data_IF_917315633482
#
_entry.id   IF_917315633482
#
_cell.length_a   1.000
_cell.length_b   1.000
_cell.length_c   1.000
_cell.angle_alpha   90.00
_cell.angle_beta   90.00
_cell.angle_gamma   90.00
#
_symmetry.space_group_name_H-M   'P 1'
#
loop_
_entity.id
_entity.type
_entity.pdbx_description
1 polymer ?
#
# COMPACT_ATOMS: atom_id res chain seq x y z
N UNK A 1 -13.09 4.15 -27.26
CA UNK A 1 -11.89 4.31 -27.03
C UNK A 1 -12.17 6.07 -26.89
N UNK A 2 -11.97 6.64 -28.11
CA UNK A 2 -12.09 7.81 -28.73
C UNK A 2 -13.34 8.93 -27.83
N UNK A 3 -14.44 7.98 -27.95
CA UNK A 3 -15.79 9.10 -27.11
C UNK A 3 -15.25 9.66 -25.47
N UNK A 4 -13.90 8.93 -24.71
CA UNK A 4 -13.91 8.85 -23.54
C UNK A 4 -12.82 9.90 -23.47
N UNK A 5 -11.80 9.69 -24.22
CA UNK A 5 -10.85 10.95 -24.61
C UNK A 5 -11.37 11.87 -24.58
N UNK A 6 -12.03 12.06 -25.16
CA UNK A 6 -12.53 13.08 -25.68
C UNK A 6 -13.28 14.05 -24.70
N UNK A 7 -14.06 13.37 -23.53
CA UNK A 7 -14.84 13.68 -22.34
C UNK A 7 -14.12 13.81 -21.19
N UNK A 8 -12.94 13.28 -21.35
CA UNK A 8 -11.58 13.45 -20.28
C UNK A 8 -10.85 15.37 -20.71
N UNK A 9 -10.63 14.98 -21.93
CA UNK A 9 -9.91 16.29 -22.49
C UNK A 9 -11.58 17.59 -21.89
N UNK A 10 -12.48 17.11 -22.35
CA UNK A 10 -13.44 18.46 -22.45
C UNK A 10 -14.00 18.47 -21.04
N UNK A 11 -13.47 17.51 -20.13
CA UNK A 11 -13.38 17.80 -18.65
C UNK A 11 -12.41 18.85 -17.57
N UNK A 12 -11.11 18.11 -18.48
CA UNK A 12 -10.37 19.01 -17.56
C UNK A 12 -9.59 18.35 -16.69
N UNK A 13 -8.51 19.38 -16.04
CA UNK A 13 -7.98 19.14 -14.53
C UNK A 13 -9.12 19.94 -13.15
N UNK A 14 -9.93 20.71 -14.04
CA UNK A 14 -10.73 21.85 -13.18
C UNK A 14 -11.97 21.00 -12.50
N UNK A 15 -12.65 20.37 -13.19
CA UNK A 15 -13.57 18.70 -13.27
C UNK A 15 -12.83 18.01 -11.84
N UNK A 16 -11.96 17.57 -12.04
CA UNK A 16 -10.83 16.60 -11.32
C UNK A 16 -10.97 17.61 -9.86
N UNK A 17 -10.42 18.39 -9.73
CA UNK A 17 -9.95 19.56 -8.90
C UNK A 17 -10.87 19.85 -8.30
N UNK A 18 -12.12 20.15 -8.25
CA UNK A 18 -13.58 20.97 -8.27
C UNK A 18 -13.98 19.53 -7.08
N UNK A 19 -13.93 18.43 -7.77
CA UNK A 19 -14.33 16.97 -7.00
C UNK A 19 -13.62 16.57 -5.92
N UNK A 20 -12.12 16.89 -5.90
CA UNK A 20 -11.50 16.77 -5.05
C UNK A 20 -11.78 17.66 -3.89
N UNK A 21 -12.33 18.78 -4.24
CA UNK A 21 -12.44 20.13 -2.96
C UNK A 21 -13.64 19.42 -2.58
N UNK A 22 -14.65 19.86 -3.72
CA UNK A 22 -16.13 19.92 -2.67
C UNK A 22 -16.81 18.02 -2.42
N UNK A 23 -16.37 17.73 -2.68
CA UNK A 23 -16.93 16.14 -2.79
C UNK A 23 -15.87 15.26 -1.76
N UNK A 24 -14.27 15.20 -2.51
CA UNK A 24 -13.38 14.01 -1.93
C UNK A 24 -13.25 14.65 -0.37
N UNK A 25 -12.84 15.98 -0.05
CA UNK A 25 -12.67 16.07 1.34
C UNK A 25 -13.71 16.13 2.44
N UNK A 26 -14.96 16.42 1.93
CA UNK A 26 -16.42 15.68 3.32
C UNK A 26 -16.59 13.58 3.33
N UNK A 27 -15.87 13.38 2.33
CA UNK A 27 -15.92 11.35 2.27
C UNK A 27 -14.94 11.33 2.55
N UNK A 28 -13.62 11.78 3.09
CA UNK A 28 -12.44 11.14 3.34
C UNK A 28 -12.60 10.59 4.74
N UNK A 29 -12.66 11.86 5.96
CA UNK A 29 -12.77 11.24 7.12
C UNK A 29 -13.70 10.23 7.25
N UNK A 30 -15.07 9.88 6.80
CA UNK A 30 -15.74 9.26 6.84
C UNK A 30 -15.39 7.39 6.10
N UNK A 31 -14.85 7.48 5.29
CA UNK A 31 -14.07 6.59 4.63
C UNK A 31 -13.02 5.98 5.52
N UNK A 32 -11.98 7.01 5.69
CA UNK A 32 -10.93 6.31 6.69
C UNK A 32 -11.61 5.35 7.93
N UNK A 33 -12.62 5.93 8.44
CA UNK A 33 -13.27 5.37 10.02
C UNK A 33 -13.85 4.49 9.09
N UNK A 34 -14.72 3.85 7.93
CA UNK A 34 -15.00 2.78 7.50
C UNK A 34 -14.09 1.89 7.23
N UNK A 35 -12.95 1.81 6.34
CA UNK A 35 -11.98 0.92 6.21
C UNK A 35 -10.68 0.73 7.80
N UNK A 36 -10.95 1.27 8.77
CA UNK A 36 -9.95 1.07 10.06
C UNK A 36 -9.93 -0.62 9.84
N UNK A 37 -11.14 -1.54 9.77
CA UNK A 37 -10.99 -3.20 10.38
C UNK A 37 -10.59 -3.06 8.64
N UNK A 38 -11.24 -2.94 7.88
CA UNK A 38 -9.93 -3.77 6.76
C UNK A 38 -8.91 -3.52 6.45
N UNK A 39 -8.18 -2.44 6.69
CA UNK A 39 -6.70 -2.24 6.49
C UNK A 39 -6.09 -2.82 7.54
N UNK A 40 -6.98 -2.73 8.99
CA UNK A 40 -6.45 -3.70 10.10
C UNK A 40 -6.01 -5.33 9.74
N UNK A 41 -6.99 -5.83 8.96
CA UNK A 41 -7.19 -7.12 8.75
C UNK A 41 -6.35 -7.28 7.66
N UNK A 42 -6.45 -6.39 6.50
CA UNK A 42 -5.24 -6.74 5.53
C UNK A 42 -3.68 -6.97 5.81
N UNK A 43 -3.50 -5.90 6.53
CA UNK A 43 -2.24 -5.53 6.90
C UNK A 43 -1.54 -6.14 7.94
N UNK A 44 -2.46 -6.27 8.93
CA UNK A 44 -2.12 -7.11 10.67
C UNK A 44 -1.01 -8.38 10.27
N UNK A 45 -1.18 -9.12 8.80
CA UNK A 45 -0.48 -10.61 8.43
C UNK A 45 1.11 -9.66 8.87
N UNK A 46 1.66 -9.01 7.56
CA UNK A 46 2.13 -8.29 7.10
C UNK A 46 3.57 -7.89 8.72
N UNK A 47 2.48 -6.92 9.36
CA UNK A 47 2.99 -5.89 10.40
C UNK A 47 3.46 -7.05 11.54
N UNK A 48 2.65 -8.51 11.76
CA UNK A 48 3.04 -9.57 12.19
C UNK A 48 4.50 -10.05 11.66
N UNK A 49 4.47 -10.27 10.59
CA UNK A 49 5.78 -10.76 10.24
C UNK A 49 7.27 -9.82 10.41
N UNK A 50 6.49 -8.58 10.08
CA UNK A 50 7.86 -7.68 10.22
C UNK A 50 8.52 -7.71 11.87
N UNK A 51 7.91 -7.90 12.41
CA UNK A 51 7.96 -7.43 13.96
C UNK A 51 8.31 -8.73 14.80
N UNK A 52 8.43 -9.91 14.19
CA UNK A 52 9.11 -11.02 14.32
C UNK A 52 10.21 -11.36 13.93
N UNK A 53 10.59 -10.42 12.66
CA UNK A 53 12.39 -10.11 12.66
C UNK A 53 12.91 -10.29 12.89
N UNK A 54 14.22 -11.06 12.74
CA UNK A 54 15.48 -11.06 13.54
C UNK A 54 16.69 -10.66 12.08
N UNK A 55 16.58 -9.20 12.02
CA UNK A 55 17.58 -8.95 10.82
C UNK A 55 18.98 -9.06 11.33
N UNK A 56 19.94 -8.97 10.12
CA UNK A 56 21.28 -8.77 10.12
C UNK A 56 21.87 -7.58 11.06
N UNK A 57 22.90 -7.71 11.64
CA UNK A 57 23.36 -6.57 12.36
C UNK A 57 23.32 -5.36 11.28
N UNK A 58 22.81 -4.34 11.71
CA UNK A 58 23.07 -3.10 11.06
C UNK A 58 25.03 -2.47 11.21
N UNK A 59 25.53 -2.06 10.30
CA UNK A 59 26.74 -1.57 9.58
C UNK A 59 26.96 -0.20 9.92
N UNK A 60 28.13 1.03 9.83
CA UNK A 60 28.01 2.09 9.76
C UNK A 60 26.83 2.41 8.35
N UNK A 61 26.66 3.63 8.47
CA UNK A 61 25.95 4.32 7.83
C UNK A 61 26.22 4.18 6.46
N UNK A 62 26.08 4.24 5.42
CA UNK A 62 26.52 4.05 4.22
C UNK A 62 27.17 2.73 3.63
N UNK A 63 27.32 1.53 4.35
CA UNK A 63 27.70 0.22 4.38
C UNK A 63 26.78 -0.46 3.63
N UNK A 64 27.58 -1.07 2.35
CA UNK A 64 26.44 -1.72 1.34
C UNK A 64 25.92 -2.81 2.08
N UNK A 65 26.61 -3.52 2.98
CA UNK A 65 25.66 -4.38 3.72
C UNK A 65 24.74 -3.94 4.08
N UNK A 66 24.04 -3.01 4.46
CA UNK A 66 22.77 -2.66 5.07
C UNK A 66 21.54 -2.80 4.05
N UNK A 67 21.82 -2.85 2.88
CA UNK A 67 21.08 -3.19 1.88
C UNK A 67 20.38 -4.78 2.29
N UNK A 68 21.31 -5.93 2.76
CA UNK A 68 21.02 -7.02 3.40
C UNK A 68 19.83 -6.78 4.00
N UNK A 69 19.79 -6.17 5.25
CA UNK A 69 18.41 -5.85 5.66
C UNK A 69 16.96 -5.62 5.25
N UNK A 70 17.66 -4.88 3.96
CA UNK A 70 15.90 -4.66 3.12
C UNK A 70 15.70 -6.15 2.52
N UNK A 71 16.31 -6.42 1.88
CA UNK A 71 16.46 -8.03 0.79
C UNK A 71 15.66 -8.20 2.11
N UNK A 72 16.20 -9.00 3.39
CA UNK A 72 15.49 -9.95 4.57
C UNK A 72 13.80 -9.35 4.25
N UNK A 73 13.59 -8.69 5.01
CA UNK A 73 12.28 -7.80 4.71
C UNK A 73 11.53 -8.33 3.82
N UNK A 74 11.94 -7.73 2.64
CA UNK A 74 11.43 -8.00 1.08
C UNK A 74 11.21 -9.55 0.63
N UNK A 75 11.81 -10.17 1.28
CA UNK A 75 11.80 -12.31 1.26
C UNK A 75 10.72 -12.30 2.45
N UNK A 76 10.69 -11.86 3.30
CA UNK A 76 9.82 -11.83 4.29
C UNK A 76 8.31 -11.94 3.86
N UNK A 77 8.36 -10.69 3.88
CA UNK A 77 6.85 -9.69 3.09
C UNK A 77 6.43 -11.08 2.16
N UNK A 78 7.45 -11.26 1.15
CA UNK A 78 7.23 -11.85 -0.14
C UNK A 78 6.58 -12.89 0.24
N UNK A 79 7.25 -14.28 1.21
CA UNK A 79 6.73 -15.47 1.59
C UNK A 79 5.45 -15.20 2.10
N UNK A 80 5.43 -14.14 3.41
CA UNK A 80 4.30 -13.96 3.71
C UNK A 80 2.97 -14.27 2.78
N UNK A 81 3.01 -13.43 2.03
CA UNK A 81 2.29 -12.99 0.45
C UNK A 81 1.79 -14.11 -0.43
N UNK A 82 2.62 -15.14 -0.64
CA UNK A 82 2.57 -16.28 -1.12
C UNK A 82 1.87 -17.24 -0.03
N UNK A 83 2.11 -17.46 0.46
CA UNK A 83 1.75 -17.83 1.66
C UNK A 83 0.01 -17.67 1.99
N UNK A 84 -0.16 -16.46 2.15
CA UNK A 84 -2.00 -15.52 1.47
C UNK A 84 -2.17 -16.27 0.60
N UNK A 85 -2.19 -15.91 -0.54
CA UNK A 85 -2.85 -16.46 -1.82
C UNK A 85 -2.58 -17.92 -1.92
N UNK A 86 -1.48 -18.99 -1.33
CA UNK A 86 -1.89 -20.49 -1.40
C UNK A 86 -2.91 -20.97 -0.23
N UNK A 87 -2.67 -20.11 1.15
CA UNK A 87 -4.31 -20.08 1.48
C UNK A 87 -5.68 -20.17 1.54
N UNK A 88 -5.79 -18.75 0.17
CA UNK A 88 -7.26 -18.53 -0.36
C UNK A 88 -7.31 -19.18 -1.68
N UNK A 89 -6.58 -20.32 -1.83
CA UNK A 89 -6.79 -21.15 -2.80
C UNK A 89 -7.75 -22.29 -2.38
N UNK A 90 -8.65 -22.29 -2.79
CA UNK A 90 -9.07 -23.77 -1.95
C UNK A 90 -10.79 -23.07 -1.70
#
# INVERSE_FOLDING_TARGET
KERFRRGVVRAGAEKFARKIRDVGRDRFGPGVSAAVADYKTGAEPYFSTIAALTLSPRKPRGDPANYNRVQEVGKALNAKRLALLGAGGG
#
